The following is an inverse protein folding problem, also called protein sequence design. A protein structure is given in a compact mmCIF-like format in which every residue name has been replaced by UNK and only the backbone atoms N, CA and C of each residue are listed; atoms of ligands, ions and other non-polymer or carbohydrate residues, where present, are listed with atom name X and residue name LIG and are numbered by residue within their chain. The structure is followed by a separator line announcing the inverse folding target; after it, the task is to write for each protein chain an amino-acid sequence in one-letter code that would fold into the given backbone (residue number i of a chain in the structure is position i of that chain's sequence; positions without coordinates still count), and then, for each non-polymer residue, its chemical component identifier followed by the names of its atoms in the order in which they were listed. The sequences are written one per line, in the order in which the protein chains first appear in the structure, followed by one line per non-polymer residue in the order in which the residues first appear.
data_IF_904702853298
#
_entry.id   IF_904702853298
#
_cell.length_a   1.000
_cell.length_b   1.000
_cell.length_c   1.000
_cell.angle_alpha   90.00
_cell.angle_beta   90.00
_cell.angle_gamma   90.00
#
_symmetry.space_group_name_H-M   'P 1'
#
loop_
_entity.id
_entity.type
_entity.pdbx_description
1 polymer ?
#
# COMPACT_ATOMS: atom_id res chain seq x y z
N UNK A 1 9.07 -19.93 -4.92
CA UNK A 1 7.17 -20.03 -4.99
C UNK A 1 6.71 -18.88 -5.51
N UNK A 2 7.53 -17.25 -5.36
CA UNK A 2 7.01 -16.25 -6.10
C UNK A 2 7.41 -15.66 -7.45
N UNK A 3 8.45 -16.85 -7.86
CA UNK A 3 9.40 -16.47 -9.02
C UNK A 3 8.78 -16.61 -10.31
N UNK A 4 6.87 -17.17 -9.99
CA UNK A 4 6.04 -17.30 -11.51
C UNK A 4 5.04 -16.27 -11.40
N UNK A 5 5.08 -15.24 -10.24
CA UNK A 5 4.11 -14.18 -10.32
C UNK A 5 5.01 -12.42 -10.89
N UNK A 6 4.08 -11.84 -11.35
CA UNK A 6 4.80 -11.12 -12.18
C UNK A 6 4.77 -10.02 -11.64
N UNK A 7 3.96 -9.87 -10.65
CA UNK A 7 3.87 -8.62 -9.36
C UNK A 7 5.44 -8.07 -8.69
N UNK A 8 6.19 -7.56 -8.42
CA UNK A 8 7.13 -6.85 -7.66
C UNK A 8 7.08 -7.55 -5.91
N UNK A 9 6.18 -7.39 -5.74
CA UNK A 9 5.72 -8.00 -4.00
C UNK A 9 4.07 -8.57 -3.96
N UNK A 10 4.06 -9.00 -3.40
CA UNK A 10 2.46 -9.90 -3.08
C UNK A 10 1.99 -9.54 -1.63
N UNK A 11 0.78 -9.33 -0.98
CA UNK A 11 0.36 -9.12 0.18
C UNK A 11 -1.12 -9.98 0.13
N UNK A 12 -1.92 -9.86 1.33
CA UNK A 12 -3.49 -10.81 0.84
C UNK A 12 -4.43 -9.81 1.14
N UNK A 13 -4.46 -8.36 1.21
CA UNK A 13 -5.91 -7.38 1.73
C UNK A 13 -5.93 -6.03 0.68
N UNK A 14 -4.50 -5.73 -0.34
CA UNK A 14 -4.83 -4.50 -1.01
C UNK A 14 -5.69 -4.29 -2.14
N UNK A 15 -5.78 -6.04 -2.33
CA UNK A 15 -6.74 -5.90 -3.83
C UNK A 15 -8.08 -5.62 -3.27
N UNK A 16 -8.77 -6.54 -2.45
CA UNK A 16 -9.52 -6.24 -1.71
C UNK A 16 -10.56 -5.00 -1.20
N UNK A 17 -9.05 -4.21 -0.56
CA UNK A 17 -10.13 -2.81 -0.27
C UNK A 17 -10.09 -2.07 -1.52
N UNK A 18 -8.75 -2.11 -2.77
CA UNK A 18 -9.37 -1.86 -3.75
C UNK A 18 -10.81 -1.76 -4.92
N UNK A 19 -10.92 -3.29 -4.22
CA UNK A 19 -12.23 -3.45 -4.68
C UNK A 19 -13.48 -2.74 -4.08
N UNK A 20 -13.67 -2.26 -2.79
CA UNK A 20 -14.38 -1.61 -1.80
C UNK A 20 -14.15 -0.17 -2.12
N UNK A 21 -12.87 0.58 -2.11
CA UNK A 21 -13.20 1.59 -2.71
C UNK A 21 -13.54 2.18 -4.00
N UNK A 22 -13.29 0.85 -4.76
CA UNK A 22 -13.77 1.39 -5.76
C UNK A 22 -15.50 1.26 -6.28
N UNK A 23 -16.24 1.28 -5.84
CA UNK A 23 -17.62 0.64 -5.05
C UNK A 23 -17.85 1.99 -4.37
N UNK A 24 -17.62 2.58 -4.03
CA UNK A 24 -17.74 3.97 -3.22
C UNK A 24 -17.12 5.35 -3.63
N UNK A 25 -16.27 5.11 -5.08
CA UNK A 25 -15.58 6.28 -5.34
C UNK A 25 -14.73 6.83 -4.79
N UNK A 26 -14.00 6.18 -3.12
CA UNK A 26 -13.39 6.53 -2.14
C UNK A 26 -11.69 6.25 -3.29
N UNK A 27 -10.88 7.52 -2.93
CA UNK A 27 -9.51 7.30 -3.56
C UNK A 27 -8.80 6.11 -2.85
N UNK A 28 -7.52 5.09 -3.41
CA UNK A 28 -6.42 4.30 -2.05
C UNK A 28 -5.30 4.71 -2.17
N UNK A 29 -4.31 4.35 -1.50
CA UNK A 29 -3.05 4.48 -1.65
C UNK A 29 -2.60 3.62 -0.70
N UNK A 30 -2.00 2.39 -1.29
CA UNK A 30 -1.05 1.31 -0.68
C UNK A 30 -0.02 1.53 0.02
N UNK A 31 0.26 1.57 0.84
CA UNK A 31 1.99 1.32 1.33
C UNK A 31 2.55 0.10 2.30
N UNK A 32 3.28 -0.40 1.68
CA UNK A 32 4.07 -2.14 1.80
C UNK A 32 5.15 -2.07 2.43
N UNK A 33 5.90 -2.43 3.10
CA UNK A 33 6.59 -2.89 3.94
C UNK A 33 7.00 -4.30 3.18
N UNK A 34 8.61 -4.34 2.85
CA UNK A 34 8.57 -6.05 2.38
C UNK A 34 9.46 -6.64 4.12
N UNK A 35 8.43 -7.73 4.50
CA UNK A 35 8.76 -8.13 5.49
C UNK A 35 9.93 -9.72 4.96
N UNK A 36 9.75 -10.10 3.77
CA UNK A 36 10.56 -11.39 3.54
C UNK A 36 10.57 -11.99 2.20
N UNK A 37 11.01 -12.76 1.58
CA UNK A 37 11.32 -13.23 -0.01
C UNK A 37 12.29 -12.92 -0.43
N UNK A 38 13.75 -12.24 0.36
CA UNK A 38 14.76 -12.42 -0.08
C UNK A 38 15.02 -13.64 0.31
N UNK A 39 15.07 -14.44 0.90
CA UNK A 39 15.51 -16.05 1.43
C UNK A 39 14.34 -16.45 1.24
N UNK A 40 14.07 -17.68 0.93
CA UNK A 40 13.59 -19.29 1.12
C UNK A 40 13.29 -18.85 2.80
N UNK A 41 11.49 -18.95 3.12
CA UNK A 41 10.98 -19.42 3.81
C UNK A 41 11.19 -20.43 5.06
N UNK A 42 12.44 -20.43 5.72
CA UNK A 42 12.74 -21.96 6.36
C UNK A 42 12.41 -21.52 7.61
N UNK A 43 12.23 -20.97 8.39
CA UNK A 43 11.52 -20.57 9.57
C UNK A 43 10.21 -19.51 9.58
N UNK A 44 8.73 -20.44 10.20
CA UNK A 44 7.61 -19.46 10.15
C UNK A 44 8.06 -18.07 11.24
N UNK A 45 8.76 -17.68 11.59
CA UNK A 45 9.28 -16.41 11.85
C UNK A 45 10.27 -15.77 11.90
N UNK A 46 10.70 -16.26 10.28
CA UNK A 46 11.50 -14.87 10.21
C UNK A 46 10.98 -13.53 9.67
N UNK A 47 9.89 -13.68 9.26
CA UNK A 47 9.11 -12.76 8.63
C UNK A 47 8.80 -11.94 10.00
N UNK A 48 9.07 -12.24 11.04
CA UNK A 48 9.06 -11.17 12.21
C UNK A 48 9.88 -10.51 12.67
N UNK A 49 11.76 -10.70 11.87
CA UNK A 49 12.49 -9.98 12.63
C UNK A 49 12.39 -8.60 11.71
N UNK A 50 12.22 -8.37 10.66
CA UNK A 50 12.02 -6.96 10.11
C UNK A 50 10.89 -6.01 10.37
N UNK A 51 9.84 -6.86 11.57
CA UNK A 51 8.65 -5.99 11.63
C UNK A 51 9.30 -4.84 12.30
N UNK A 52 9.55 -4.73 13.64
CA UNK A 52 10.30 -3.48 13.70
C UNK A 52 11.00 -2.68 12.97
N UNK A 53 11.74 -2.53 12.13
CA UNK A 53 12.18 -1.65 10.83
C UNK A 53 11.28 -1.23 9.78
N UNK A 54 9.94 -2.30 9.31
CA UNK A 54 9.26 -1.82 8.81
C UNK A 54 7.92 -1.28 9.17
N UNK A 55 8.02 -1.26 10.69
CA UNK A 55 6.77 -0.51 11.77
C UNK A 55 7.68 0.95 11.25
N UNK A 56 8.55 1.19 11.41
CA UNK A 56 9.52 2.79 11.80
C UNK A 56 9.39 3.53 10.18
N UNK A 57 10.15 2.73 9.38
CA UNK A 57 9.59 3.24 8.05
C UNK A 57 8.00 3.48 7.70
N UNK A 58 7.77 2.60 7.71
CA UNK A 58 6.04 2.50 7.41
C UNK A 58 5.43 3.95 8.02
N UNK A 59 5.89 4.03 9.84
CA UNK A 59 5.66 5.47 10.16
C UNK A 59 5.88 7.01 9.33
N UNK A 60 7.04 6.89 8.75
CA UNK A 60 8.17 7.78 8.15
C UNK A 60 7.17 8.09 6.81
N UNK A 61 6.96 7.09 6.19
CA UNK A 61 6.16 6.68 4.59
C UNK A 61 4.90 7.69 5.05
N UNK A 62 3.82 7.47 5.95
CA UNK A 62 2.73 7.73 6.95
C UNK A 62 3.01 9.37 6.80
N UNK A 63 4.17 9.72 7.92
CA UNK A 63 3.89 11.08 7.68
C UNK A 63 4.50 12.04 6.50
N UNK A 64 5.09 11.28 5.40
CA UNK A 64 5.37 12.00 4.14
C UNK A 64 4.23 12.10 3.38
N UNK A 65 3.28 10.90 3.37
CA UNK A 65 1.91 11.01 2.97
C UNK A 65 0.96 12.51 3.57
N UNK A 66 0.61 12.30 4.73
CA UNK A 66 0.66 13.20 5.21
C UNK A 66 1.17 14.91 4.82
N UNK A 67 1.76 14.83 4.75
CA UNK A 67 2.67 16.08 4.40
C UNK A 67 2.33 16.59 2.36
N UNK A 68 2.30 15.46 1.96
CA UNK A 68 2.18 15.69 0.67
C UNK A 68 0.81 15.72 0.27
N UNK A 69 -0.21 15.29 1.25
CA UNK A 69 -1.30 15.57 1.05
C UNK A 69 -1.63 17.42 1.49
N UNK A 70 -0.87 17.72 2.54
CA UNK A 70 -1.15 18.85 3.38
C UNK A 70 -0.53 20.39 2.59
N UNK A 71 -0.04 19.79 2.02
CA UNK A 71 0.78 20.66 0.85
C UNK A 71 0.27 20.77 -0.48
N UNK A 72 -0.55 19.86 -0.60
CA UNK A 72 -1.44 20.00 -2.04
C UNK A 72 -0.27 19.24 -3.33
N UNK A 73 1.04 18.57 -2.81
CA UNK A 73 2.16 18.10 -3.39
C UNK A 73 1.26 16.74 -4.02
N UNK A 74 0.42 16.22 -3.24
CA UNK A 74 -0.60 14.97 -3.85
C UNK A 74 -1.90 15.72 -3.69
N UNK A 75 -2.89 15.41 -4.59
CA UNK A 75 -4.05 15.62 -4.72
C UNK A 75 -4.78 14.55 -5.01
N UNK A 76 -6.23 14.06 -4.60
CA UNK A 76 -7.02 12.89 -5.41
C UNK A 76 -8.03 13.82 -5.47
N UNK A 77 -7.78 13.19 -7.72
CA UNK A 77 -8.90 14.24 -8.41
C UNK A 77 -10.24 13.91 -8.35
N UNK A 78 -11.16 14.52 -8.90
CA UNK A 78 -12.41 14.42 -8.38
C UNK A 78 -12.63 13.10 -8.86
N UNK A 79 -14.33 12.65 -7.64
CA UNK A 79 -15.09 11.52 -7.66
C UNK A 79 -15.85 11.85 -9.26
N UNK A 80 -15.57 10.63 -9.68
CA UNK A 80 -16.46 10.53 -11.16
C UNK A 80 -17.50 11.35 -11.17
N UNK A 81 -18.69 11.78 -10.12
CA UNK A 81 -19.30 11.89 -10.13
C UNK A 81 -19.65 13.37 -10.61
N UNK A 82 -17.89 13.86 -10.13
CA UNK A 82 -17.83 15.75 -10.25
C UNK A 82 -17.90 16.14 -11.93
N UNK A 83 -17.49 15.03 -12.80
CA UNK A 83 -17.36 15.08 -13.87
C UNK A 83 -18.22 15.20 -14.96
N UNK A 84 -19.44 15.12 -14.24
CA UNK A 84 -20.96 14.73 -15.09
C UNK A 84 -21.90 16.41 -15.20
N UNK A 85 -21.75 17.17 -14.83
CA UNK A 85 -21.92 18.54 -14.01
C UNK A 85 -21.17 19.33 -14.97
N UNK A 86 -21.33 19.83 -16.44
CA UNK A 86 -20.88 20.57 -17.06
C UNK A 86 -21.87 20.17 -18.59
#
# INVERSE_FOLDING_TARGET
AYDAIAEDMVDMETFACLRACQLFGVPLVGLRGISDGAADLRHVGDWKEYLHVIDEKLAEAVTRLEQAIGSGALQFGPSHEDAQSD
#
